data_IF_465987217642
#
_entry.id   IF_465987217642
#
_cell.length_a   1.000
_cell.length_b   1.000
_cell.length_c   1.000
_cell.angle_alpha   90.00
_cell.angle_beta   90.00
_cell.angle_gamma   90.00
#
_symmetry.space_group_name_H-M   'P 1'
#
loop_
_entity.id
_entity.type
_entity.pdbx_description
1 polymer ?
#
# COMPACT_ATOMS: atom_id res chain seq x y z
N UNK A 1 -55.00 -22.03 7.01
CA UNK A 1 -53.89 -20.74 7.45
C UNK A 1 -52.29 -21.77 7.90
N UNK A 2 -51.86 -21.79 7.35
CA UNK A 2 -50.16 -21.64 7.57
C UNK A 2 -49.55 -21.64 8.85
N UNK A 3 -48.98 -22.23 9.50
CA UNK A 3 -48.42 -21.98 10.73
C UNK A 3 -47.18 -21.66 10.59
N UNK A 4 -46.50 -19.89 10.36
CA UNK A 4 -45.49 -19.49 10.89
C UNK A 4 -45.06 -20.63 11.88
N UNK A 5 -43.72 -21.32 11.58
CA UNK A 5 -42.32 -21.95 12.42
C UNK A 5 -41.58 -20.96 12.93
N UNK A 6 -41.55 -19.91 13.83
CA UNK A 6 -40.41 -19.22 14.43
C UNK A 6 -39.63 -19.96 14.70
N UNK A 7 -38.32 -19.39 14.65
CA UNK A 7 -36.81 -19.78 15.51
C UNK A 7 -37.08 -19.68 16.84
N UNK A 8 -36.56 -20.42 17.29
CA UNK A 8 -36.62 -20.93 18.63
C UNK A 8 -35.04 -19.58 19.53
N UNK A 9 -35.91 -19.07 20.52
CA UNK A 9 -34.51 -17.76 21.00
C UNK A 9 -33.28 -18.50 21.59
N UNK A 10 -33.42 -19.72 21.72
CA UNK A 10 -32.25 -20.85 22.07
C UNK A 10 -31.44 -20.94 21.06
N UNK A 11 -31.92 -21.57 20.40
CA UNK A 11 -31.44 -21.86 18.75
C UNK A 11 -30.62 -20.27 18.44
N UNK A 12 -30.88 -19.02 18.67
CA UNK A 12 -30.53 -18.06 17.64
C UNK A 12 -29.30 -17.54 18.94
N UNK A 13 -29.61 -17.90 19.29
CA UNK A 13 -28.41 -17.58 21.03
C UNK A 13 -27.04 -18.46 20.56
N UNK A 14 -27.23 -20.23 20.22
CA UNK A 14 -26.31 -21.11 20.13
C UNK A 14 -25.64 -20.64 18.77
N UNK A 15 -26.05 -20.17 17.68
CA UNK A 15 -26.14 -19.58 16.52
C UNK A 15 -24.71 -18.22 16.55
N UNK A 16 -25.09 -17.59 17.60
CA UNK A 16 -24.86 -15.97 17.90
C UNK A 16 -23.67 -16.59 18.33
N UNK A 17 -23.64 -17.28 19.43
CA UNK A 17 -22.24 -17.61 20.27
C UNK A 17 -21.12 -18.08 19.55
N UNK A 18 -21.36 -19.09 17.98
CA UNK A 18 -21.01 -20.01 17.23
C UNK A 18 -20.00 -18.51 16.36
N UNK A 19 -20.92 -17.67 15.96
CA UNK A 19 -20.60 -16.56 15.31
C UNK A 19 -19.97 -15.87 15.56
N UNK A 20 -19.90 -15.81 17.02
CA UNK A 20 -18.94 -14.57 17.57
C UNK A 20 -17.38 -15.22 17.62
N UNK A 21 -17.32 -16.41 18.04
CA UNK A 21 -16.30 -17.21 18.07
C UNK A 21 -15.08 -17.21 16.80
N UNK A 22 -16.00 -17.16 15.66
CA UNK A 22 -15.37 -17.78 14.40
C UNK A 22 -14.93 -16.12 13.81
N UNK A 23 -15.79 -14.68 14.21
CA UNK A 23 -15.62 -13.60 14.12
C UNK A 23 -14.11 -13.24 14.75
N UNK A 24 -14.01 -13.62 15.74
CA UNK A 24 -12.72 -13.00 16.54
C UNK A 24 -11.48 -13.64 15.96
N UNK A 25 -11.34 -14.76 15.08
CA UNK A 25 -9.81 -15.08 14.74
C UNK A 25 -10.14 -14.55 13.40
N UNK A 26 -11.57 -14.38 12.08
CA UNK A 26 -11.55 -14.61 10.87
C UNK A 26 -11.23 -12.74 10.77
N UNK A 27 -11.93 -11.52 11.54
CA UNK A 27 -11.43 -10.28 11.44
C UNK A 27 -9.85 -10.14 11.33
N UNK A 28 -9.24 -10.27 12.40
CA UNK A 28 -7.87 -10.04 12.19
C UNK A 28 -7.05 -10.50 10.93
N UNK A 29 -7.64 -11.75 10.70
CA UNK A 29 -6.58 -12.37 9.82
C UNK A 29 -7.40 -11.59 8.25
N UNK A 30 -8.71 -11.38 8.03
CA UNK A 30 -9.00 -10.51 7.01
C UNK A 30 -8.37 -9.06 6.52
N UNK A 31 -8.53 -8.37 7.69
CA UNK A 31 -7.34 -7.11 8.15
C UNK A 31 -5.88 -7.16 7.70
N UNK A 32 -5.68 -7.98 7.63
CA UNK A 32 -4.38 -8.77 7.31
C UNK A 32 -4.00 -9.18 5.96
N UNK A 33 -4.96 -9.91 5.44
CA UNK A 33 -5.30 -10.01 3.78
C UNK A 33 -5.27 -8.90 3.19
N UNK A 34 -6.35 -8.21 3.11
CA UNK A 34 -6.83 -6.56 2.76
C UNK A 34 -5.04 -5.38 3.05
N UNK A 35 -4.98 -5.48 4.32
CA UNK A 35 -3.57 -4.63 4.19
C UNK A 35 -2.50 -4.92 3.20
N UNK A 36 -2.41 -5.95 2.89
CA UNK A 36 -1.33 -6.94 2.05
C UNK A 36 -1.82 -6.55 0.90
N UNK A 37 -3.09 -6.58 0.20
CA UNK A 37 -3.62 -6.42 -1.13
C UNK A 37 -3.24 -5.16 -1.50
N UNK A 38 -3.27 -4.24 -0.36
CA UNK A 38 -3.45 -2.90 -0.64
C UNK A 38 -1.75 -2.24 -0.62
N UNK A 39 -0.81 -2.82 -0.13
CA UNK A 39 0.17 -2.21 0.16
C UNK A 39 0.93 -3.10 -1.61
N UNK A 40 0.47 -4.58 -2.24
CA UNK A 40 1.11 -5.04 -3.23
C UNK A 40 0.61 -3.64 -4.25
N UNK A 41 -0.53 -3.93 -4.39
CA UNK A 41 -1.21 -2.54 -5.30
C UNK A 41 -0.36 -1.32 -5.49
N UNK A 42 -0.15 -0.78 -3.97
CA UNK A 42 0.78 0.30 -4.57
C UNK A 42 2.06 0.35 -5.01
N UNK A 43 2.98 -0.81 -4.46
CA UNK A 43 3.78 -1.50 -4.91
C UNK A 43 3.69 -1.83 -6.49
N UNK A 44 2.85 -2.16 -7.16
CA UNK A 44 2.61 -2.44 -8.01
C UNK A 44 2.24 -1.47 -9.26
N UNK A 45 1.35 -0.22 -8.62
CA UNK A 45 1.73 0.85 -8.83
C UNK A 45 2.91 2.12 -9.41
N UNK A 46 3.49 2.15 -8.08
CA UNK A 46 4.84 2.81 -7.97
C UNK A 46 6.32 1.89 -9.32
N UNK A 47 6.03 0.53 -9.42
CA UNK A 47 6.78 -0.20 -9.97
C UNK A 47 6.48 0.04 -11.87
N UNK A 48 5.13 0.53 -12.07
CA UNK A 48 4.50 0.88 -13.53
C UNK A 48 5.39 1.99 -13.66
N UNK A 49 4.89 3.30 -12.63
CA UNK A 49 5.53 4.33 -12.69
C UNK A 49 7.44 4.74 -13.25
N UNK A 50 7.92 3.53 -12.28
CA UNK A 50 9.42 3.44 -12.75
C UNK A 50 9.78 3.31 -13.91
N UNK A 51 9.27 3.24 -14.54
CA UNK A 51 9.59 2.82 -16.26
C UNK A 51 9.77 4.50 -16.59
N UNK A 52 8.28 4.68 -16.71
CA UNK A 52 8.26 6.02 -17.07
C UNK A 52 8.97 7.06 -16.76
N UNK A 53 9.51 7.12 -15.31
CA UNK A 53 10.28 7.91 -14.85
C UNK A 53 12.17 7.71 -15.29
N UNK A 54 12.42 6.48 -15.92
CA UNK A 54 13.57 5.88 -16.29
C UNK A 54 13.54 6.51 -17.43
N UNK A 55 12.13 6.71 -18.49
CA UNK A 55 12.35 7.14 -19.87
C UNK A 55 12.98 8.96 -19.63
N UNK A 56 12.30 9.05 -18.83
CA UNK A 56 11.95 10.67 -18.58
C UNK A 56 14.17 11.51 -17.78
N UNK A 57 14.05 10.29 -17.36
CA UNK A 57 15.74 10.42 -16.66
C UNK A 57 16.37 10.02 -18.02
N UNK A 58 16.23 9.52 -19.05
CA UNK A 58 17.21 9.25 -20.17
C UNK A 58 16.74 10.47 -20.71
N UNK A 59 15.88 10.66 -21.40
CA UNK A 59 15.59 12.12 -21.96
C UNK A 59 16.29 13.69 -21.50
N UNK A 60 16.19 13.70 -20.13
CA UNK A 60 16.45 14.84 -19.70
C UNK A 60 17.18 15.15 -18.40
N UNK A 61 18.19 14.01 -18.47
CA UNK A 61 19.12 13.66 -17.52
C UNK A 61 18.82 14.33 -16.32
N UNK A 62 17.65 13.92 -15.63
CA UNK A 62 17.25 14.26 -14.21
C UNK A 62 15.80 13.64 -14.02
N UNK A 63 15.71 13.65 -12.50
CA UNK A 63 14.60 12.73 -12.03
C UNK A 63 13.30 14.11 -12.69
N UNK A 64 12.41 13.45 -12.58
CA UNK A 64 11.41 14.57 -12.53
C UNK A 64 10.58 15.21 -11.53
N UNK A 65 10.65 16.38 -11.22
CA UNK A 65 10.46 17.26 -10.10
C UNK A 65 8.62 17.11 -9.94
N UNK A 66 8.68 16.71 -8.64
CA UNK A 66 7.44 16.94 -7.80
C UNK A 66 6.25 18.25 -7.99
N UNK A 67 5.63 17.99 -9.76
CA UNK A 67 4.86 19.28 -9.99
C UNK A 67 3.52 18.08 -10.71
N UNK A 68 2.66 18.98 -10.41
CA UNK A 68 1.03 18.41 -11.11
C UNK A 68 1.38 18.09 -12.25
N UNK A 69 1.22 19.32 -13.30
CA UNK A 69 1.66 19.17 -14.63
C UNK A 69 2.78 18.27 -15.39
N UNK A 70 3.86 18.39 -14.94
CA UNK A 70 4.71 17.36 -15.24
C UNK A 70 4.26 15.82 -15.11
N UNK A 71 3.72 15.62 -13.80
CA UNK A 71 2.99 14.32 -13.73
C UNK A 71 1.73 13.75 -14.44
N UNK A 72 1.04 15.01 -14.83
CA UNK A 72 -0.16 14.58 -15.91
C UNK A 72 0.83 14.42 -17.74
N UNK A 73 1.70 15.16 -17.68
CA UNK A 73 2.24 15.35 -19.00
C UNK A 73 2.68 13.48 -19.19
N UNK A 74 3.25 13.39 -18.07
CA UNK A 74 4.06 11.73 -17.94
C UNK A 74 2.93 10.74 -17.99
N UNK A 75 1.66 11.05 -17.63
CA UNK A 75 0.83 9.57 -17.08
C UNK A 75 1.07 9.43 -15.73
N UNK A 76 1.52 9.70 -14.84
CA UNK A 76 1.96 9.58 -13.23
C UNK A 76 0.70 9.73 -12.67
N UNK A 77 0.04 8.94 -11.82
CA UNK A 77 -1.23 9.54 -10.86
C UNK A 77 -0.52 10.77 -9.65
N UNK A 78 -1.85 11.85 -9.90
CA UNK A 78 -1.25 12.44 -8.66
C UNK A 78 -1.13 12.46 -7.39
N UNK A 79 -1.35 11.16 -6.82
CA UNK A 79 -1.53 10.87 -5.57
C UNK A 79 0.45 9.98 -5.16
N UNK A 80 0.65 10.04 -6.79
CA UNK A 80 2.30 9.87 -6.39
C UNK A 80 2.93 10.68 -6.18
N UNK A 81 3.71 10.68 -5.00
CA UNK A 81 4.61 12.32 -4.75
C UNK A 81 6.04 11.83 -4.59
N UNK A 82 6.39 12.96 -5.54
CA UNK A 82 8.23 12.65 -5.57
C UNK A 82 8.73 13.66 -4.39
N UNK A 83 9.99 13.18 -3.99
CA UNK A 83 10.70 13.39 -2.70
C UNK A 83 12.30 13.46 -2.91
N UNK A 84 13.28 13.51 -2.42
CA UNK A 84 14.32 13.70 -2.02
C UNK A 84 15.43 13.71 -3.35
N UNK A 85 14.43 14.24 -4.02
CA UNK A 85 14.82 14.75 -5.64
C UNK A 85 16.69 15.42 -5.79
N UNK A 86 17.49 15.04 -6.89
CA UNK A 86 18.60 15.61 -6.71
C UNK A 86 19.36 14.71 -7.69
N UNK A 87 19.60 15.93 -8.84
CA UNK A 87 19.68 15.12 -10.43
C UNK A 87 19.11 13.62 -10.60
N UNK A 88 19.63 12.49 -10.86
CA UNK A 88 18.81 11.16 -11.54
C UNK A 88 18.66 10.79 -10.15
N UNK A 89 18.38 11.06 -8.86
CA UNK A 89 18.16 10.59 -7.56
C UNK A 89 16.57 10.97 -7.07
N UNK A 90 15.94 10.34 -6.72
CA UNK A 90 14.24 10.69 -5.90
C UNK A 90 13.83 9.44 -5.87
N UNK A 91 12.61 9.54 -4.84
CA UNK A 91 11.92 8.91 -4.40
C UNK A 91 10.81 9.06 -5.12
N UNK A 92 9.56 8.07 -5.30
CA UNK A 92 8.79 7.87 -5.59
C UNK A 92 7.81 7.52 -4.14
N UNK A 93 7.06 8.05 -3.15
CA UNK A 93 6.15 7.98 -2.45
C UNK A 93 4.41 7.77 -2.49
N UNK A 94 3.39 7.12 -2.56
CA UNK A 94 2.01 6.45 -2.57
C UNK A 94 1.85 6.29 -1.40
N UNK A 95 1.00 6.52 -1.05
CA UNK A 95 -0.28 6.58 0.26
C UNK A 95 -1.25 5.03 0.28
N UNK A 96 -1.26 4.46 1.21
CA UNK A 96 -2.03 3.38 1.70
C UNK A 96 -2.90 3.48 2.45
N UNK A 97 -3.97 3.59 2.08
CA UNK A 97 -5.25 4.10 2.96
C UNK A 97 -5.46 3.01 4.18
N UNK A 98 -5.22 3.83 5.33
CA UNK A 98 -5.82 2.40 6.05
C UNK A 98 -5.63 1.60 6.48
N UNK A 99 -3.93 1.99 6.94
CA UNK A 99 -3.14 0.81 7.71
C UNK A 99 -2.64 1.27 9.06
N UNK A 100 -2.62 0.66 10.05
CA UNK A 100 -2.26 1.15 11.26
C UNK A 100 -0.97 1.36 11.77
N UNK A 101 0.30 1.40 10.63
CA UNK A 101 1.27 2.14 10.96
C UNK A 101 2.06 2.76 10.13
N UNK A 102 2.03 4.32 9.83
CA UNK A 102 2.28 4.78 8.44
C UNK A 102 2.00 4.27 6.94
N UNK A 103 1.62 5.25 6.07
CA UNK A 103 0.73 5.05 4.96
C UNK A 103 1.61 4.65 3.42
N UNK A 104 3.09 5.18 3.58
CA UNK A 104 3.56 5.19 2.27
C UNK A 104 4.48 4.30 2.25
N UNK A 105 4.14 3.72 1.02
CA UNK A 105 5.03 2.55 -0.03
C UNK A 105 6.14 3.77 -0.58
N UNK A 106 7.05 3.48 -0.35
CA UNK A 106 8.53 4.30 -0.97
C UNK A 106 8.99 3.14 -2.12
N UNK A 107 9.28 3.28 -3.61
CA UNK A 107 10.01 3.78 -4.22
C UNK A 107 11.06 4.27 -4.47
N UNK A 108 12.26 4.43 -4.03
CA UNK A 108 13.61 5.34 -3.93
C UNK A 108 14.71 4.52 -5.11
N UNK A 109 14.99 5.91 -5.96
CA UNK A 109 16.13 5.97 -7.13
C UNK A 109 17.44 5.99 -6.49
N UNK A 110 18.28 5.95 -6.12
CA UNK A 110 19.80 5.85 -6.19
C UNK A 110 20.44 6.73 -7.00
N UNK A 111 21.63 7.58 -7.00
CA UNK A 111 22.33 8.43 -8.14
C UNK A 111 23.32 7.42 -9.30
N UNK A 112 22.96 6.29 -8.74
CA UNK A 112 23.63 5.18 -9.35
C UNK A 112 22.64 4.44 -10.08
N UNK A 113 21.41 4.56 -10.61
CA UNK A 113 20.27 3.84 -10.84
C UNK A 113 19.34 2.90 -10.23
N UNK A 114 20.29 2.40 -9.05
CA UNK A 114 19.73 1.33 -8.02
C UNK A 114 18.22 1.59 -7.36
N UNK A 115 17.55 0.84 -7.66
CA UNK A 115 16.21 1.25 -7.17
C UNK A 115 15.91 0.39 -6.14
N UNK A 116 15.42 0.64 -4.58
CA UNK A 116 14.68 0.18 -3.40
C UNK A 116 13.41 0.48 -3.47
N UNK A 117 13.04 -0.29 -2.77
CA UNK A 117 11.42 -0.40 -2.20
C UNK A 117 11.48 -0.57 -0.53
N UNK A 118 10.60 -0.01 -0.03
CA UNK A 118 10.20 0.42 1.32
C UNK A 118 9.01 0.62 1.65
N UNK A 119 7.99 -1.02 2.02
CA UNK A 119 6.81 -0.84 2.81
C UNK A 119 6.60 -0.06 4.04
N UNK A 120 5.39 0.39 4.32
CA UNK A 120 5.16 0.64 6.12
C UNK A 120 5.09 -0.50 6.95
N UNK A 121 4.56 -1.62 6.59
CA UNK A 121 4.05 -2.52 7.19
C UNK A 121 4.98 -2.94 7.77
N UNK A 122 5.30 -3.52 9.20
CA UNK A 122 6.30 -4.40 9.99
C UNK A 122 6.12 -5.91 10.28
N UNK A 123 4.57 -6.40 9.49
CA UNK A 123 4.18 -7.65 9.96
C UNK A 123 3.32 -8.41 8.55
N UNK A 124 3.75 -7.40 7.25
CA UNK A 124 3.20 -8.25 6.30
C UNK A 124 4.48 -8.46 5.39
N UNK A 125 4.62 -9.14 4.57
CA UNK A 125 5.95 -9.62 3.61
C UNK A 125 5.35 -9.58 2.52
N UNK A 126 5.92 -8.58 1.72
CA UNK A 126 5.28 -8.31 0.18
C UNK A 126 7.33 -8.63 -0.81
N UNK A 127 7.20 -9.79 -1.59
CA UNK A 127 8.54 -10.20 -2.18
C UNK A 127 8.68 -8.94 -2.86
N UNK A 128 10.47 -8.78 -2.80
CA UNK A 128 11.17 -7.30 -3.49
C UNK A 128 10.77 -5.74 -2.31
N UNK A 129 10.12 -6.17 -1.74
CA UNK A 129 10.37 -4.94 -0.93
C UNK A 129 10.23 -5.09 0.46
N UNK A 130 10.82 -3.92 0.80
CA UNK A 130 11.88 -4.40 2.62
C UNK A 130 10.92 -3.81 3.83
N UNK A 131 10.36 -4.35 4.59
CA UNK A 131 9.59 -3.84 5.57
C UNK A 131 10.45 -2.37 6.22
N UNK A 132 9.76 -1.39 6.91
CA UNK A 132 9.79 -0.46 7.78
C UNK A 132 10.67 -1.32 8.99
N UNK A 133 11.40 -0.83 9.28
CA UNK A 133 12.58 -1.18 10.60
C UNK A 133 11.37 -0.51 12.00
N UNK A 134 11.69 -1.48 12.88
CA UNK A 134 11.19 -0.74 13.90
C UNK A 134 11.00 0.21 14.56
N UNK A 135 12.35 0.93 14.51
CA UNK A 135 12.91 2.27 14.65
C UNK A 135 13.09 3.43 13.62
N UNK A 136 11.97 3.59 12.50
CA UNK A 136 12.29 4.81 11.62
C UNK A 136 11.29 5.82 12.70
N UNK A 137 11.85 6.88 12.74
CA UNK A 137 10.56 7.95 13.50
C UNK A 137 10.06 8.71 12.15
N UNK A 138 8.73 8.64 12.00
CA UNK A 138 7.75 8.85 11.78
C UNK A 138 7.98 10.48 11.45
N UNK A 139 8.49 11.23 10.29
CA UNK A 139 8.44 12.86 10.23
C UNK A 139 7.23 13.22 10.81
#
# INVERSE_FOLDING_TARGET
MQKQQGFSLIELLVVLGIIGALTAIAIPQYQKYQDKAKVTAAIATLTNMRSVVEAQIMETGAFPKNDPKIKENLGIPGDVEFTDITGVKGDMKLDVQGMPKGNKVILARSKKGKWTCEQPSTTIEVNGCKQASKNQPTP
#
